data_IF_884059204989
#
_entry.id   IF_884059204989
#
_cell.length_a   1.000
_cell.length_b   1.000
_cell.length_c   1.000
_cell.angle_alpha   90.00
_cell.angle_beta   90.00
_cell.angle_gamma   90.00
#
_symmetry.space_group_name_H-M   'P 1'
#
loop_
_entity.id
_entity.type
_entity.pdbx_description
1 polymer ?
#
# COMPACT_ATOMS: atom_id res chain seq x y z
N UNK A 1 -5.20 17.59 -2.81
CA UNK A 1 -4.28 16.93 -1.93
C UNK A 1 -3.21 15.63 -2.82
N UNK A 2 -2.29 16.50 -3.40
CA UNK A 2 -1.21 15.52 -4.65
C UNK A 2 -1.32 14.16 -3.13
N UNK A 3 -0.99 13.00 -4.17
CA UNK A 3 -1.52 11.90 -3.36
C UNK A 3 -0.08 10.64 -3.77
N UNK A 4 1.08 11.51 -3.52
CA UNK A 4 2.53 11.33 -4.25
C UNK A 4 3.15 9.71 -3.09
N UNK A 5 2.66 8.27 -3.04
CA UNK A 5 3.09 7.79 -2.15
C UNK A 5 4.72 6.74 -2.13
N UNK A 6 5.40 7.36 -3.43
CA UNK A 6 6.31 7.36 -3.93
C UNK A 6 7.53 7.21 -2.67
N UNK A 7 7.89 8.18 -2.43
CA UNK A 7 8.71 8.41 -1.08
C UNK A 7 8.00 7.91 0.33
N UNK A 8 7.41 7.30 0.61
CA UNK A 8 6.66 6.79 2.09
C UNK A 8 7.63 5.29 1.70
N UNK A 9 9.04 5.07 2.91
CA UNK A 9 9.72 4.21 3.10
C UNK A 9 9.13 3.71 4.94
N UNK A 10 8.38 2.84 5.19
CA UNK A 10 8.06 2.02 6.36
C UNK A 10 8.90 1.07 7.02
N UNK A 11 9.70 1.42 7.99
CA UNK A 11 9.85 0.14 8.92
C UNK A 11 8.73 -1.11 8.61
N UNK A 12 9.05 -2.00 9.06
CA UNK A 12 8.69 -3.33 9.38
C UNK A 12 7.85 -3.82 9.84
N UNK A 13 8.80 -2.87 11.56
CA UNK A 13 7.61 -2.94 12.65
C UNK A 13 6.63 -1.92 12.35
N UNK A 14 6.29 -0.69 11.48
CA UNK A 14 5.70 0.63 11.61
C UNK A 14 4.36 0.07 10.62
N UNK A 15 4.98 -1.14 9.97
CA UNK A 15 3.87 -1.46 8.96
C UNK A 15 2.94 -2.84 9.70
N UNK A 16 3.78 -3.46 10.85
CA UNK A 16 3.17 -4.32 11.52
C UNK A 16 1.70 -3.46 12.12
N UNK A 17 2.77 -2.01 13.64
CA UNK A 17 1.64 -1.11 13.94
C UNK A 17 0.42 -1.01 13.30
N UNK A 18 0.71 -0.45 12.04
CA UNK A 18 -0.31 -0.05 11.21
C UNK A 18 -1.40 -0.86 11.00
N UNK A 19 -0.82 -2.23 10.31
CA UNK A 19 -1.83 -3.00 10.28
C UNK A 19 -3.00 -3.59 11.85
N UNK A 20 -1.91 -3.79 12.77
CA UNK A 20 -2.97 -4.26 14.09
C UNK A 20 -4.03 -2.93 14.17
N UNK A 21 -3.41 -1.77 13.76
CA UNK A 21 -4.33 -0.71 13.81
C UNK A 21 -5.76 -0.91 13.71
N UNK A 22 -5.80 -1.75 12.22
CA UNK A 22 -6.99 -1.83 11.20
C UNK A 22 -8.33 -2.72 12.06
N UNK A 23 -7.58 -3.19 13.22
CA UNK A 23 -8.74 -4.15 14.07
C UNK A 23 -9.02 -3.31 15.16
N UNK A 24 -7.50 -2.45 15.54
CA UNK A 24 -8.02 -1.67 17.41
C UNK A 24 -8.13 0.02 17.00
N UNK A 25 -9.01 -0.03 17.09
CA UNK A 25 -9.68 1.55 16.60
C UNK A 25 -9.55 2.72 18.14
N UNK A 26 -8.16 3.07 18.31
CA UNK A 26 -7.96 4.26 19.16
C UNK A 26 -6.37 3.18 19.69
N UNK A 27 -5.46 3.63 19.36
CA UNK A 27 -4.43 2.71 19.69
C UNK A 27 -3.39 4.47 20.95
N UNK A 28 -2.70 3.91 21.79
CA UNK A 28 -2.29 5.32 22.86
C UNK A 28 -0.58 5.39 22.19
N UNK A 29 -0.46 6.26 21.94
CA UNK A 29 0.91 6.71 21.75
C UNK A 29 2.07 5.73 22.35
N UNK A 30 1.81 5.24 23.44
CA UNK A 30 2.82 4.43 24.13
C UNK A 30 2.96 2.93 23.35
N UNK A 31 1.44 2.49 22.39
CA UNK A 31 1.86 1.72 21.29
C UNK A 31 2.68 1.98 20.03
N UNK A 32 2.52 3.14 19.57
CA UNK A 32 3.62 3.54 18.79
C UNK A 32 4.77 4.12 18.94
N UNK A 33 5.55 4.24 19.83
CA UNK A 33 6.27 4.65 20.67
C UNK A 33 7.00 5.13 19.44
N UNK A 34 8.11 5.12 19.11
CA UNK A 34 9.35 5.65 18.34
C UNK A 34 8.67 5.83 16.80
N UNK A 35 7.65 5.10 16.54
CA UNK A 35 6.89 4.97 15.15
C UNK A 35 6.01 6.60 14.90
N UNK A 36 5.57 6.99 16.12
CA UNK A 36 4.38 7.58 16.20
C UNK A 36 4.99 9.13 15.42
N UNK A 37 5.81 10.02 15.27
CA UNK A 37 6.49 10.61 14.91
C UNK A 37 6.34 10.68 13.12
N UNK A 38 7.04 9.71 12.96
CA UNK A 38 7.10 9.05 11.57
C UNK A 38 5.63 8.93 11.10
N UNK A 39 4.88 8.22 11.83
CA UNK A 39 3.58 8.00 11.12
C UNK A 39 2.37 9.46 10.80
N UNK A 40 3.03 10.13 12.09
CA UNK A 40 1.86 11.09 12.60
C UNK A 40 2.40 12.37 10.90
N UNK A 41 3.67 12.44 10.80
CA UNK A 41 4.96 13.46 9.66
C UNK A 41 3.93 12.68 8.37
N UNK A 42 3.63 11.62 7.92
CA UNK A 42 3.18 11.22 6.79
C UNK A 42 1.72 10.66 6.64
N UNK A 43 1.09 11.61 8.09
CA UNK A 43 -0.33 12.00 8.13
C UNK A 43 -1.33 10.20 7.84
N UNK A 44 -0.13 9.18 8.30
CA UNK A 44 -0.92 7.91 8.59
C UNK A 44 -2.03 7.69 9.71
N UNK A 45 -1.42 8.20 10.26
CA UNK A 45 -2.01 8.08 11.85
C UNK A 45 -2.79 9.66 12.05
N UNK A 46 -3.87 9.87 12.93
CA UNK A 46 -4.66 11.35 13.68
C UNK A 46 -4.88 11.40 14.84
N UNK A 47 -4.07 11.98 15.56
CA UNK A 47 -4.27 12.41 17.42
C UNK A 47 -5.86 12.55 17.25
N UNK A 48 -6.33 11.74 18.06
CA UNK A 48 -8.00 12.50 18.72
C UNK A 48 -7.62 12.54 20.25
N UNK A 49 -8.25 13.69 20.51
CA UNK A 49 -8.21 13.93 22.16
C UNK A 49 -9.54 13.76 22.42
N UNK A 50 -9.75 13.14 23.62
CA UNK A 50 -11.14 13.12 24.13
C UNK A 50 -11.07 14.34 24.80
N UNK A 51 -12.21 15.02 24.88
CA UNK A 51 -12.99 16.57 25.08
C UNK A 51 -12.88 16.10 26.72
N UNK A 52 -11.91 16.48 27.77
CA UNK A 52 -12.21 16.69 29.11
C UNK A 52 -12.75 17.65 29.51
N UNK A 53 -13.67 17.80 30.13
CA UNK A 53 -14.78 19.27 31.19
C UNK A 53 -13.55 19.60 31.95
N UNK A 54 -13.43 21.33 31.61
CA UNK A 54 -12.51 22.00 32.11
C UNK A 54 -12.54 22.52 33.78
N UNK A 55 -13.48 21.50 34.58
CA UNK A 55 -13.46 21.10 35.83
C UNK A 55 -12.44 20.94 36.12
N UNK A 56 -11.11 21.57 37.34
CA UNK A 56 -9.87 20.91 37.24
C UNK A 56 -10.05 19.62 38.24
N UNK A 57 -9.87 18.54 38.02
CA UNK A 57 -9.54 17.37 38.35
C UNK A 57 -8.28 17.28 38.48
N UNK A 58 -7.75 17.39 39.36
CA UNK A 58 -5.80 17.22 39.70
C UNK A 58 -5.49 15.84 39.32
N UNK A 59 -4.87 15.39 38.35
CA UNK A 59 -4.54 14.07 38.25
C UNK A 59 -4.84 13.38 36.39
N UNK A 60 -6.24 13.81 35.83
CA UNK A 60 -6.09 13.08 34.86
C UNK A 60 -5.88 13.87 33.39
N UNK A 61 -4.49 13.89 32.78
CA UNK A 61 -4.00 14.43 31.55
C UNK A 61 -5.07 13.55 30.44
N UNK A 62 -5.78 13.92 29.54
CA UNK A 62 -6.36 13.11 28.67
C UNK A 62 -5.31 12.88 27.41
N UNK A 63 -5.63 11.55 27.62
CA UNK A 63 -4.51 10.20 26.65
C UNK A 63 -4.66 11.11 25.28
N UNK A 64 -3.82 11.05 24.28
CA UNK A 64 -4.21 11.24 22.70
C UNK A 64 -4.40 9.69 22.38
N UNK A 65 -5.89 9.60 21.52
CA UNK A 65 -5.80 8.18 21.10
C UNK A 65 -5.69 8.78 19.36
N UNK A 66 -4.75 7.81 19.18
CA UNK A 66 -4.35 7.29 17.57
C UNK A 66 -4.96 6.66 16.79
N UNK A 67 -5.57 7.29 15.32
CA UNK A 67 -6.86 6.55 14.81
C UNK A 67 -5.98 6.61 13.36
N UNK A 68 -5.83 5.38 12.63
CA UNK A 68 -5.68 4.87 11.17
C UNK A 68 -6.44 6.14 10.32
N UNK A 69 -5.86 7.21 9.44
CA UNK A 69 -6.74 7.91 8.05
C UNK A 69 -6.84 7.22 6.92
N UNK A 70 -7.78 8.01 6.15
CA UNK A 70 -7.83 7.91 5.09
C UNK A 70 -6.32 7.72 3.93
N UNK A 71 -5.83 8.48 4.66
CA UNK A 71 -4.32 8.38 3.52
C UNK A 71 -3.61 7.28 3.52
N UNK A 72 -3.83 6.79 4.87
CA UNK A 72 -3.13 5.13 5.13
C UNK A 72 -3.96 4.25 3.95
N UNK A 73 -5.52 4.36 4.49
CA UNK A 73 -5.92 3.40 3.29
C UNK A 73 -5.65 3.26 1.70
N UNK A 74 -5.28 4.58 1.09
CA UNK A 74 -4.95 4.89 -0.08
C UNK A 74 -3.83 4.48 -0.26
N UNK A 75 -2.89 4.59 0.64
CA UNK A 75 -1.70 4.43 0.53
C UNK A 75 -1.01 2.50 -0.10
N UNK A 76 -2.41 1.43 1.06
CA UNK A 76 -2.51 0.28 1.05
C UNK A 76 -2.93 0.02 -0.39
N UNK A 77 -4.09 0.96 -1.04
CA UNK A 77 -4.47 0.54 -2.38
C UNK A 77 -3.84 0.89 -3.46
N UNK A 78 -2.93 1.69 -3.02
CA UNK A 78 -1.85 2.11 -3.63
C UNK A 78 -0.65 0.69 -4.04
N UNK A 79 -0.14 0.78 -2.82
CA UNK A 79 0.86 -0.65 -2.64
C UNK A 79 0.48 -1.63 -3.66
N UNK A 80 -1.00 -2.10 -3.04
CA UNK A 80 -1.67 -3.67 -3.58
C UNK A 80 -1.65 -2.95 -5.50
N UNK A 81 -1.74 -2.03 -6.32
CA UNK A 81 -1.43 -1.88 -7.53
C UNK A 81 -0.67 -1.97 -7.86
N UNK A 82 0.55 -1.33 -7.41
CA UNK A 82 2.10 -1.72 -7.44
C UNK A 82 2.15 -2.82 -7.82
N UNK A 83 1.90 -3.68 -6.95
CA UNK A 83 2.50 -5.06 -6.98
C UNK A 83 2.09 -5.68 -8.10
N UNK A 84 0.76 -5.48 -8.00
CA UNK A 84 -0.03 -6.08 -9.62
C UNK A 84 0.64 -5.76 -10.50
N UNK A 85 0.75 -4.33 -10.51
CA UNK A 85 1.35 -3.88 -11.87
C UNK A 85 2.94 -4.49 -12.36
N UNK A 86 3.82 -4.53 -11.40
CA UNK A 86 4.88 -5.42 -11.49
C UNK A 86 4.70 -6.93 -11.78
N UNK A 87 3.78 -7.42 -11.24
CA UNK A 87 3.54 -9.01 -11.52
C UNK A 87 2.84 -9.25 -13.05
N UNK A 88 2.00 -8.27 -13.31
CA UNK A 88 1.56 -8.03 -14.83
C UNK A 88 2.88 -7.85 -15.95
N UNK A 89 3.08 -7.01 -15.73
CA UNK A 89 4.43 -6.21 -16.58
C UNK A 89 5.73 -7.43 -16.41
N UNK A 90 5.80 -7.98 -15.55
CA UNK A 90 7.03 -9.24 -15.14
C UNK A 90 6.59 -10.75 -15.67
N UNK A 91 6.00 -10.56 -15.58
CA UNK A 91 5.38 -12.03 -15.37
C UNK A 91 4.18 -12.40 -16.71
N UNK A 92 3.04 -11.72 -16.76
CA UNK A 92 2.31 -12.09 -17.75
C UNK A 92 2.30 -11.52 -19.20
N UNK A 93 2.46 -10.16 -19.19
CA UNK A 93 3.22 -9.65 -20.23
C UNK A 93 4.19 -10.80 -20.83
N UNK A 94 5.17 -10.89 -20.85
CA UNK A 94 6.53 -11.87 -21.67
C UNK A 94 5.93 -13.32 -21.77
N UNK A 95 5.01 -14.15 -21.28
CA UNK A 95 4.27 -15.09 -21.21
C UNK A 95 3.70 -14.98 -22.91
N UNK A 96 2.60 -13.82 -22.80
CA UNK A 96 1.71 -13.65 -23.45
C UNK A 96 2.53 -13.25 -25.11
N UNK A 97 3.34 -12.73 -25.14
CA UNK A 97 4.32 -12.31 -26.26
C UNK A 97 4.73 -13.26 -26.28
N UNK A 98 5.46 -14.25 -25.74
CA UNK A 98 5.60 -15.57 -26.11
C UNK A 98 5.02 -16.44 -27.01
N UNK A 99 3.46 -16.61 -26.26
CA UNK A 99 2.65 -17.73 -26.99
C UNK A 99 2.39 -16.64 -28.62
N UNK A 100 2.11 -15.30 -28.40
CA UNK A 100 1.60 -14.98 -29.83
C UNK A 100 2.75 -15.20 -30.54
N UNK A 101 3.90 -15.17 -30.38
CA UNK A 101 5.00 -15.23 -31.22
C UNK A 101 5.15 -16.53 -32.00
N UNK A 102 5.17 -17.82 -30.96
CA UNK A 102 5.02 -18.95 -31.42
C UNK A 102 4.11 -19.27 -32.56
N UNK A 103 2.92 -18.79 -32.08
CA UNK A 103 1.47 -18.95 -32.96
C UNK A 103 2.25 -18.58 -34.39
N UNK A 104 2.46 -16.95 -34.09
CA UNK A 104 2.84 -16.20 -35.49
C UNK A 104 3.59 -17.13 -36.32
N UNK A 105 4.83 -17.32 -36.00
CA UNK A 105 5.87 -18.39 -36.46
C UNK A 105 5.38 -19.74 -37.29
N UNK A 106 4.54 -20.41 -36.31
CA UNK A 106 3.92 -21.22 -37.12
C UNK A 106 3.46 -21.51 -38.09
N UNK A 107 2.09 -20.32 -38.00
CA UNK A 107 1.44 -19.26 -38.95
C UNK A 107 2.38 -19.18 -40.34
N UNK A 108 3.63 -18.40 -39.81
CA UNK A 108 4.48 -17.82 -41.17
C UNK A 108 5.23 -19.36 -41.48
N UNK A 109 5.62 -20.34 -41.19
CA UNK A 109 5.83 -21.62 -41.71
C UNK A 109 4.84 -22.45 -42.52
N UNK A 110 3.76 -22.27 -42.30
CA UNK A 110 2.84 -22.97 -43.08
C UNK A 110 2.76 -22.12 -44.66
N UNK A 111 2.56 -20.89 -44.56
CA UNK A 111 2.66 -20.16 -45.67
C UNK A 111 3.93 -20.17 -46.12
N UNK A 112 5.03 -20.36 -46.13
CA UNK A 112 6.20 -20.70 -46.68
C UNK A 112 6.26 -21.80 -47.10
N UNK A 113 5.77 -23.09 -46.76
CA UNK A 113 5.67 -24.12 -46.88
C UNK A 113 5.05 -24.39 -48.66
N UNK A 114 3.62 -23.54 -48.31
CA UNK A 114 2.59 -23.83 -49.28
C UNK A 114 3.02 -22.82 -50.36
N UNK A 115 4.00 -21.69 -50.25
CA UNK A 115 4.90 -20.84 -51.68
C UNK A 115 5.53 -21.73 -52.01
N UNK A 116 6.33 -22.64 -51.43
CA UNK A 116 7.32 -23.88 -52.26
C UNK A 116 6.78 -24.91 -52.99
N UNK A 117 5.15 -25.00 -52.45
CA UNK A 117 5.06 -26.24 -53.90
C UNK A 117 4.37 -25.56 -54.64
N UNK A 118 4.05 -24.11 -55.00
CA UNK A 118 3.89 -23.88 -55.98
C UNK A 118 4.95 -23.53 -56.94
#
# INVERSE_FOLDING_TARGET
>A
MNEDFSNVNLFLSEKFKLFLMRFRKGVDGSFLGRSLVSLLGLRFITASYPFCDTLKTEGDNPKALYTLTTRYWRYCVWKRNRLFDKILTSIIIPIFVSVATTLLLLKLQELIELLRQQ
#
